data_IF_744663383279
#
_entry.id   IF_744663383279
#
_cell.length_a   1.000
_cell.length_b   1.000
_cell.length_c   1.000
_cell.angle_alpha   90.00
_cell.angle_beta   90.00
_cell.angle_gamma   90.00
#
_symmetry.space_group_name_H-M   'P 1'
#
loop_
_entity.id
_entity.type
_entity.pdbx_description
1 polymer ?
#
# COMPACT_ATOMS: atom_id res chain seq x y z
N UNK A 1 14.84 2.71 13.94
CA UNK A 1 15.48 2.52 13.37
C UNK A 1 15.35 1.72 12.57
N UNK A 2 15.09 1.56 12.23
CA UNK A 2 15.25 0.97 11.45
C UNK A 2 14.21 0.22 10.77
N UNK A 3 13.65 0.00 11.73
CA UNK A 3 12.44 -0.89 11.29
C UNK A 3 12.38 -0.43 10.13
N UNK A 4 11.71 0.49 9.68
CA UNK A 4 11.38 1.17 8.54
C UNK A 4 11.88 0.18 7.56
N UNK A 5 12.97 -0.61 7.58
CA UNK A 5 13.59 -0.58 6.72
C UNK A 5 12.58 -1.30 5.77
N UNK A 6 11.96 -2.39 6.20
CA UNK A 6 11.68 -3.86 5.48
C UNK A 6 10.53 -2.91 4.33
N UNK A 7 9.66 -1.78 4.23
CA UNK A 7 9.03 -1.41 3.66
C UNK A 7 9.79 -0.68 2.43
N UNK A 8 10.91 0.17 3.26
CA UNK A 8 11.76 1.30 2.65
C UNK A 8 12.61 0.62 1.47
N UNK A 9 12.67 -0.93 1.66
CA UNK A 9 14.46 -1.60 1.05
C UNK A 9 14.37 -1.21 -0.70
N UNK A 10 12.32 -1.30 -1.02
CA UNK A 10 12.28 -0.70 -2.16
C UNK A 10 12.14 0.33 -2.81
N UNK A 11 13.44 0.87 -3.48
CA UNK A 11 13.36 2.22 -3.61
C UNK A 11 12.15 2.87 -4.95
N UNK A 12 11.19 2.97 -4.35
CA UNK A 12 10.08 3.57 -5.10
C UNK A 12 10.36 5.26 -5.66
N UNK A 13 9.55 5.54 -6.61
CA UNK A 13 9.29 7.35 -6.98
C UNK A 13 8.26 7.61 -6.11
N UNK A 14 9.06 8.76 -5.45
CA UNK A 14 8.15 9.35 -4.69
C UNK A 14 6.41 9.84 -4.52
N UNK A 15 6.49 10.13 -5.90
CA UNK A 15 5.10 10.01 -6.40
C UNK A 15 4.25 8.77 -5.92
N UNK A 16 5.20 7.68 -6.27
CA UNK A 16 4.67 6.39 -5.99
C UNK A 16 3.86 5.79 -5.04
N UNK A 17 4.62 6.25 -3.65
CA UNK A 17 4.91 5.96 -2.43
C UNK A 17 3.86 6.47 -2.07
N UNK A 18 2.82 8.30 -2.75
CA UNK A 18 2.00 8.50 -2.24
C UNK A 18 0.57 7.71 -2.49
N UNK A 19 0.78 7.77 -3.83
CA UNK A 19 -0.06 6.41 -4.72
C UNK A 19 -0.39 5.45 -4.14
N UNK A 20 0.23 4.61 -3.28
CA UNK A 20 0.31 4.02 -2.88
C UNK A 20 -0.52 4.12 -1.42
N UNK A 21 0.29 4.53 -0.78
CA UNK A 21 -0.65 5.09 0.44
C UNK A 21 -2.05 5.84 0.32
N UNK A 22 -2.18 6.36 -0.36
CA UNK A 22 -3.73 7.18 -1.01
C UNK A 22 -4.59 5.66 -1.25
N UNK A 23 -4.20 4.56 -1.59
CA UNK A 23 -4.96 3.43 -2.63
C UNK A 23 -5.11 2.40 -1.50
N UNK A 24 -4.12 2.53 -0.26
CA UNK A 24 -3.67 1.89 0.81
C UNK A 24 -4.97 2.47 2.09
N UNK A 25 -5.15 3.49 1.74
CA UNK A 25 -6.49 4.18 3.04
C UNK A 25 -7.58 3.96 2.31
N UNK A 26 -8.17 4.13 0.72
CA UNK A 26 -9.21 3.57 0.28
C UNK A 26 -9.38 1.95 0.35
N UNK A 27 -8.51 1.09 0.69
CA UNK A 27 -8.63 0.30 0.65
C UNK A 27 -9.28 -0.28 2.40
N UNK A 28 -8.37 0.26 3.21
CA UNK A 28 -8.67 0.20 4.42
C UNK A 28 -10.17 0.52 4.62
N UNK A 29 -10.51 1.49 4.03
CA UNK A 29 -11.98 2.17 4.29
C UNK A 29 -13.01 0.83 3.67
N UNK A 30 -12.94 0.86 2.47
CA UNK A 30 -13.33 -0.54 2.23
C UNK A 30 -13.55 -1.21 3.39
N UNK A 31 -12.65 -2.13 3.16
CA UNK A 31 -12.55 -3.17 4.20
C UNK A 31 -13.16 -3.17 5.30
N UNK A 32 -13.33 -1.86 5.96
CA UNK A 32 -14.21 -1.50 6.98
C UNK A 32 -15.58 -1.46 7.17
N UNK A 33 -15.66 -0.68 5.81
CA UNK A 33 -17.11 -0.93 5.55
C UNK A 33 -18.39 -2.47 5.24
N UNK A 34 -17.29 -3.23 4.79
CA UNK A 34 -17.35 -3.96 4.59
C UNK A 34 -17.09 -5.44 5.45
N UNK A 35 -16.23 -5.18 6.32
CA UNK A 35 -15.85 -5.70 7.46
C UNK A 35 -15.29 -7.38 6.92
N UNK A 36 -13.72 -6.96 5.76
CA UNK A 36 -13.48 -7.91 5.45
C UNK A 36 -12.32 -7.64 6.10
N UNK A 37 -11.63 -9.15 6.76
CA UNK A 37 -10.39 -9.61 8.08
C UNK A 37 -9.11 -8.73 6.75
N UNK A 38 -8.10 -8.17 7.47
CA UNK A 38 -7.17 -7.77 6.94
C UNK A 38 -6.40 -7.13 8.05
N UNK A 39 -5.17 -6.37 7.86
CA UNK A 39 -4.56 -5.83 8.57
C UNK A 39 -3.94 -4.57 7.85
N UNK A 40 -3.55 -3.26 8.83
CA UNK A 40 -2.59 -2.49 7.61
C UNK A 40 -1.51 -2.90 6.41
N UNK A 41 -0.60 -4.09 7.13
CA UNK A 41 0.67 -4.10 5.97
C UNK A 41 -0.76 -4.64 4.67
N UNK A 42 -1.23 -5.76 4.80
CA UNK A 42 -2.05 -5.93 3.54
C UNK A 42 -2.75 -5.23 3.10
N UNK A 43 -3.74 -4.63 3.64
CA UNK A 43 -3.72 -3.17 3.00
C UNK A 43 -2.56 -2.39 2.04
N UNK A 44 -1.59 -2.22 2.62
CA UNK A 44 -0.29 -1.68 1.94
C UNK A 44 -0.19 -2.78 0.56
N UNK A 45 0.47 -3.84 0.99
CA UNK A 45 1.36 -4.71 0.19
C UNK A 45 -0.70 -5.00 -1.42
N UNK A 46 -1.54 -5.02 -0.86
CA UNK A 46 -3.09 -4.94 -2.07
C UNK A 46 -2.49 -3.30 -2.65
N UNK A 47 -2.40 -2.09 -2.00
CA UNK A 47 -2.23 -0.96 -2.73
C UNK A 47 -1.03 -1.40 -3.63
N UNK A 48 0.22 -1.61 -3.11
CA UNK A 48 1.68 -1.47 -3.62
C UNK A 48 0.87 -2.15 -5.14
N UNK A 49 0.68 -3.40 -5.26
CA UNK A 49 0.15 -4.34 -6.25
C UNK A 49 -0.57 -3.82 -7.19
N UNK A 50 -1.43 -3.17 -6.91
CA UNK A 50 -2.13 -2.04 -7.24
C UNK A 50 -1.78 -1.33 -8.48
N UNK A 51 -1.05 -0.68 -7.50
CA UNK A 51 -0.33 0.95 -8.22
C UNK A 51 0.74 0.48 -9.32
N UNK A 52 1.37 -0.70 -8.93
CA UNK A 52 2.57 -1.03 -9.90
C UNK A 52 1.94 -1.63 -11.38
N UNK A 53 0.71 -2.16 -10.70
CA UNK A 53 -0.12 -2.76 -12.05
C UNK A 53 -0.37 -1.45 -13.56
N UNK A 54 -0.59 -0.65 -12.05
CA UNK A 54 -1.49 0.24 -12.85
C UNK A 54 0.25 0.96 -13.84
N UNK A 55 1.36 1.29 -13.06
CA UNK A 55 1.79 1.83 -14.01
C UNK A 55 2.98 1.08 -14.66
N UNK A 56 2.66 -0.57 -14.98
CA UNK A 56 3.30 -1.32 -15.20
C UNK A 56 4.66 -1.98 -15.12
N UNK A 57 4.72 -1.96 -13.98
CA UNK A 57 6.37 -1.80 -13.34
C UNK A 57 6.69 -3.34 -12.95
#
# INVERSE_FOLDING_TARGET
>A
MSAKKTVDSMPLPEGMREEIRMMAQSIYSERQTKRIPGDELSDWLTAEKKVKAKHKL
#
